data_IF_099131015839
#
_entry.id   IF_099131015839
#
_cell.length_a   1.000
_cell.length_b   1.000
_cell.length_c   1.000
_cell.angle_alpha   90.00
_cell.angle_beta   90.00
_cell.angle_gamma   90.00
#
_symmetry.space_group_name_H-M   'P 1'
#
loop_
_entity.id
_entity.type
_entity.pdbx_description
1 polymer ?
#
# COMPACT_ATOMS: atom_id res chain seq x y z
N UNK A 1 2.79 -12.23 -15.80
CA UNK A 1 1.63 -11.33 -15.41
C UNK A 1 1.03 -12.03 -13.52
N UNK A 2 1.00 -11.18 -13.08
CA UNK A 2 0.37 -11.16 -11.47
C UNK A 2 -0.58 -11.12 -11.39
N UNK A 3 -1.43 -12.07 -10.48
CA UNK A 3 -2.77 -12.16 -9.83
C UNK A 3 -2.41 -12.28 -8.84
N UNK A 4 -3.80 -11.40 -7.83
CA UNK A 4 -3.88 -12.00 -6.87
C UNK A 4 -5.44 -12.14 -6.50
N UNK A 5 -5.22 -13.47 -5.72
CA UNK A 5 -7.04 -13.93 -5.76
C UNK A 5 -7.27 -14.32 -4.20
N UNK A 6 -8.21 -13.90 -4.16
CA UNK A 6 -9.28 -14.00 -2.57
C UNK A 6 -10.04 -14.88 -3.06
N UNK A 7 -10.46 -16.32 -2.12
CA UNK A 7 -11.53 -17.02 -2.29
C UNK A 7 -12.26 -17.08 -0.53
N UNK A 8 -13.30 -16.80 -0.51
CA UNK A 8 -14.51 -17.37 0.63
C UNK A 8 -13.32 -16.65 2.08
N UNK A 9 -12.72 -15.59 1.72
CA UNK A 9 -12.27 -15.20 3.52
C UNK A 9 -12.67 -15.04 4.32
N UNK A 10 -12.68 -15.65 5.70
CA UNK A 10 -13.34 -15.06 6.48
C UNK A 10 -12.38 -14.74 7.56
N UNK A 11 -12.64 -13.43 8.09
CA UNK A 11 -11.71 -12.70 8.94
C UNK A 11 -12.30 -12.73 10.51
N UNK A 12 -11.82 -12.42 12.20
CA UNK A 12 -12.26 -12.05 13.05
C UNK A 12 -11.26 -11.11 13.70
N UNK A 13 -11.66 -10.24 14.51
CA UNK A 13 -11.17 -9.75 15.81
C UNK A 13 -11.96 -9.78 16.97
N UNK A 14 -10.86 -10.15 18.05
CA UNK A 14 -10.96 -9.57 19.12
C UNK A 14 -11.12 -8.29 19.54
N UNK A 15 -12.72 -8.64 20.27
CA UNK A 15 -12.88 -7.00 20.97
C UNK A 15 -13.24 -7.25 22.59
N UNK A 16 -13.62 -6.40 23.10
CA UNK A 16 -13.94 -6.25 24.43
C UNK A 16 -15.70 -7.25 24.64
N UNK A 17 -16.25 -7.45 23.63
CA UNK A 17 -17.37 -7.80 24.13
C UNK A 17 -17.31 -9.20 23.56
N UNK A 18 -16.13 -10.09 22.80
CA UNK A 18 -15.74 -10.95 22.19
C UNK A 18 -15.53 -11.15 20.67
N UNK A 19 -15.08 -11.97 20.17
CA UNK A 19 -14.52 -12.87 18.46
C UNK A 19 -15.80 -11.56 17.73
N UNK A 20 -15.01 -11.38 16.97
CA UNK A 20 -16.71 -10.80 16.10
C UNK A 20 -16.16 -10.89 14.54
N UNK A 21 -16.74 -11.61 13.82
CA UNK A 21 -16.88 -11.98 12.77
C UNK A 21 -16.92 -10.63 11.74
N UNK A 22 -15.93 -10.17 10.91
CA UNK A 22 -15.69 -8.94 9.80
C UNK A 22 -15.89 -9.25 8.70
N UNK A 23 -14.74 -10.32 7.54
CA UNK A 23 -15.33 -10.96 6.86
C UNK A 23 -15.99 -12.07 6.31
N UNK A 24 -16.55 -11.72 5.88
CA UNK A 24 -17.93 -13.36 6.05
C UNK A 24 -17.70 -13.89 4.10
N UNK A 25 -16.85 -14.36 3.99
CA UNK A 25 -16.73 -15.04 2.46
C UNK A 25 -16.29 -13.86 1.24
N UNK A 26 -15.30 -13.06 1.81
CA UNK A 26 -15.23 -12.41 0.49
C UNK A 26 -14.40 -13.13 -0.86
N UNK A 27 -14.53 -13.16 -1.82
CA UNK A 27 -14.51 -13.08 -3.38
C UNK A 27 -13.66 -12.01 -4.05
N UNK A 28 -12.25 -12.46 -4.24
CA UNK A 28 -12.10 -11.34 -5.34
C UNK A 28 -10.32 -11.74 -6.27
N UNK A 29 -10.54 -11.33 -7.67
CA UNK A 29 -9.70 -11.23 -8.17
C UNK A 29 -9.21 -10.24 -8.42
N UNK A 30 -7.80 -9.45 -8.51
CA UNK A 30 -6.88 -8.95 -9.13
C UNK A 30 -5.57 -8.82 -9.88
N UNK A 31 -5.37 -8.92 -11.41
CA UNK A 31 -5.01 -8.96 -12.16
C UNK A 31 -3.75 -7.76 -12.09
N UNK A 32 -2.52 -7.97 -12.76
CA UNK A 32 -1.55 -7.01 -12.93
C UNK A 32 -2.26 -5.86 -14.45
N UNK A 33 -1.97 -4.73 -14.00
CA UNK A 33 -2.62 -3.71 -14.26
C UNK A 33 -4.06 -2.97 -14.26
N UNK A 34 -4.44 -4.16 -13.77
CA UNK A 34 -5.91 -3.86 -13.19
C UNK A 34 -6.05 -2.70 -11.95
N UNK A 35 -7.22 -2.01 -12.19
CA UNK A 35 -7.48 -1.21 -10.81
C UNK A 35 -8.46 -1.50 -10.31
N UNK A 36 -8.68 -1.63 -8.87
CA UNK A 36 -10.51 -2.51 -8.09
C UNK A 36 -10.46 -1.11 -7.74
N UNK A 37 -12.12 -0.70 -7.28
CA UNK A 37 -11.82 -0.01 -6.09
C UNK A 37 -13.11 -0.57 -5.09
N UNK A 38 -12.93 -0.45 -3.43
CA UNK A 38 -14.11 -0.96 -3.21
C UNK A 38 -14.30 0.40 -2.10
N UNK A 39 -15.79 0.41 -2.08
CA UNK A 39 -16.25 1.66 -1.48
C UNK A 39 -17.60 1.08 -0.76
N UNK A 40 -17.82 1.94 0.59
CA UNK A 40 -18.87 1.26 1.55
C UNK A 40 -18.98 2.13 2.83
N UNK A 41 -19.76 2.02 3.42
CA UNK A 41 -19.77 2.64 4.76
C UNK A 41 -19.38 2.47 5.81
N UNK A 42 -18.31 3.01 6.86
CA UNK A 42 -17.17 2.94 7.61
C UNK A 42 -18.06 1.72 8.49
N UNK A 43 -16.90 0.87 8.93
CA UNK A 43 -17.27 -0.64 9.79
C UNK A 43 -17.74 -1.51 9.09
N UNK A 44 -17.81 -1.48 7.60
CA UNK A 44 -17.69 -2.39 6.45
C UNK A 44 -17.18 -3.65 6.44
N UNK A 45 -15.74 -3.35 6.53
CA UNK A 45 -14.63 -4.40 6.56
C UNK A 45 -13.78 -4.07 5.70
N UNK A 46 -13.94 -2.99 5.05
CA UNK A 46 -12.53 -2.59 3.95
C UNK A 46 -11.35 -2.63 4.43
N UNK A 47 -10.90 -1.76 5.16
CA UNK A 47 -9.65 -1.81 5.86
C UNK A 47 -9.15 -2.85 6.23
N UNK A 48 -10.56 -3.81 7.04
CA UNK A 48 -9.92 -5.11 7.64
C UNK A 48 -9.51 -6.22 6.50
N UNK A 49 -9.92 -6.01 4.87
CA UNK A 49 -9.30 -7.18 3.98
C UNK A 49 -8.28 -6.46 3.62
N UNK A 50 -7.52 -5.15 3.68
CA UNK A 50 -6.30 -4.43 3.24
C UNK A 50 -5.25 -5.39 4.22
N UNK A 51 -5.66 -4.69 6.04
CA UNK A 51 -4.75 -5.16 6.75
C UNK A 51 -4.41 -6.94 6.64
N UNK A 52 -5.45 -7.67 6.67
CA UNK A 52 -5.60 -9.16 6.37
C UNK A 52 -4.66 -9.57 5.27
N UNK A 53 -4.65 -8.81 3.82
CA UNK A 53 -3.76 -9.42 3.52
C UNK A 53 -2.46 -8.93 3.37
N UNK A 54 -1.89 -7.69 4.15
CA UNK A 54 -1.28 -7.91 4.76
C UNK A 54 -0.08 -7.78 5.59
N UNK A 55 -1.23 -8.71 6.96
CA UNK A 55 -0.58 -9.76 7.59
C UNK A 55 -0.69 -9.06 8.73
N UNK A 56 -1.51 -7.56 9.16
CA UNK A 56 -1.48 -7.18 10.41
C UNK A 56 -1.71 -8.08 11.51
N UNK A 57 -1.47 -8.12 12.97
CA UNK A 57 -1.48 -9.34 14.03
C UNK A 57 -2.78 -9.25 14.74
N UNK A 58 -3.73 -7.94 14.18
CA UNK A 58 -5.12 -7.97 14.57
C UNK A 58 -5.96 -8.75 14.12
N UNK A 59 -5.98 -9.10 13.30
CA UNK A 59 -7.25 -9.93 12.63
C UNK A 59 -6.66 -11.10 12.31
N UNK A 60 -7.70 -12.52 12.48
CA UNK A 60 -7.68 -13.39 12.53
C UNK A 60 -8.76 -14.00 11.25
N UNK A 61 -7.62 -14.76 10.66
CA UNK A 61 -8.24 -15.29 9.30
C UNK A 61 -8.72 -17.02 9.92
N UNK A 62 -9.75 -16.86 9.73
CA UNK A 62 -10.36 -18.09 10.18
C UNK A 62 -10.80 -18.93 9.14
N UNK A 63 -11.18 -18.80 7.68
CA UNK A 63 -11.18 -20.05 6.63
C UNK A 63 -11.11 -19.09 5.17
N UNK A 64 -10.81 -19.99 4.00
CA UNK A 64 -10.80 -18.90 2.85
C UNK A 64 -9.28 -19.12 2.47
N UNK A 65 -8.71 -18.50 1.15
CA UNK A 65 -7.71 -18.50 0.88
C UNK A 65 -7.33 -17.04 0.21
N UNK A 66 -6.21 -16.54 0.25
CA UNK A 66 -5.23 -16.16 -0.21
C UNK A 66 -3.76 -15.46 -1.18
N UNK A 67 -4.02 -15.91 -2.57
CA UNK A 67 -2.68 -16.53 -2.95
C UNK A 67 -2.04 -15.10 -4.15
N UNK A 68 -0.79 -14.97 -4.03
CA UNK A 68 -0.21 -13.98 -5.38
C UNK A 68 0.69 -14.90 -6.09
N UNK A 69 0.25 -14.85 -7.61
CA UNK A 69 1.24 -15.69 -8.33
C UNK A 69 0.76 -17.49 -8.47
N UNK A 70 -0.07 -17.86 -7.36
CA UNK A 70 -0.44 -19.58 -6.66
C UNK A 70 0.19 -19.79 -5.47
N UNK A 71 1.09 -18.52 -5.13
CA UNK A 71 1.73 -18.61 -3.81
C UNK A 71 1.16 -17.98 -2.60
N UNK A 72 0.84 -19.34 -1.74
CA UNK A 72 0.10 -18.62 -0.10
C UNK A 72 0.52 -17.87 0.24
N UNK A 73 -0.40 -16.59 -0.08
CA UNK A 73 0.15 -15.58 1.39
C UNK A 73 -0.48 -15.55 2.56
N UNK A 74 -0.87 -16.34 3.02
CA UNK A 74 -1.64 -16.07 4.52
C UNK A 74 -0.38 -16.74 5.01
N UNK A 75 0.10 -18.18 4.36
CA UNK A 75 1.09 -19.06 5.55
C UNK A 75 2.48 -17.91 5.25
N UNK A 76 2.80 -16.56 4.45
CA UNK A 76 3.59 -15.81 4.80
C UNK A 76 4.04 -14.93 5.88
N UNK A 77 4.86 -14.42 6.34
CA UNK A 77 5.06 -13.81 7.91
C UNK A 77 4.94 -11.99 6.58
N UNK A 78 5.07 -11.13 7.82
CA UNK A 78 4.76 -9.83 7.23
C UNK A 78 5.73 -9.15 6.55
N UNK A 79 6.94 -9.46 6.78
CA UNK A 79 7.76 -8.98 5.20
C UNK A 79 8.33 -9.44 3.95
N UNK A 80 7.75 -11.03 4.37
CA UNK A 80 7.30 -12.19 3.02
C UNK A 80 6.42 -12.30 2.26
N UNK A 81 5.74 -11.30 2.70
CA UNK A 81 4.39 -10.58 1.67
C UNK A 81 5.07 -9.66 1.09
N UNK A 82 5.69 -8.46 1.65
CA UNK A 82 6.37 -7.20 1.21
C UNK A 82 7.35 -7.76 0.13
N UNK A 83 8.28 -8.65 0.18
CA UNK A 83 8.91 -9.40 -0.39
C UNK A 83 8.80 -9.78 -1.82
N UNK A 84 7.46 -10.64 -1.56
CA UNK A 84 6.44 -11.53 -2.69
C UNK A 84 5.78 -10.49 -3.65
N UNK A 85 5.91 -9.23 -3.14
CA UNK A 85 5.56 -8.30 -3.86
C UNK A 85 3.30 -7.04 -3.27
N UNK A 86 3.49 -7.45 -1.93
CA UNK A 86 2.39 -6.88 -1.87
C UNK A 86 2.65 -5.76 -1.07
N UNK A 87 2.04 -4.78 -0.80
CA UNK A 87 2.35 -3.22 -1.09
C UNK A 87 1.07 -2.30 -0.14
N UNK A 88 0.96 -1.83 1.19
CA UNK A 88 0.28 -1.70 1.71
C UNK A 88 0.47 -0.11 1.83
N UNK A 89 -0.42 0.80 1.23
CA UNK A 89 -0.65 2.22 2.31
C UNK A 89 -1.78 2.67 3.10
N UNK A 90 -1.30 2.76 4.16
CA UNK A 90 -1.91 2.62 5.36
C UNK A 90 -2.94 4.18 5.25
N UNK A 91 -4.00 3.41 5.59
CA UNK A 91 -5.03 5.04 6.37
C UNK A 91 -4.43 5.78 7.12
N UNK A 92 -3.48 5.50 8.21
CA UNK A 92 -2.80 6.13 9.05
C UNK A 92 -1.46 5.73 9.27
N UNK A 93 -0.19 6.39 7.98
CA UNK A 93 1.22 6.14 8.34
C UNK A 93 1.46 6.36 9.34
N UNK A 94 2.39 5.37 9.85
CA UNK A 94 3.52 5.42 11.50
C UNK A 94 4.15 6.00 11.09
N UNK A 95 4.99 7.14 12.58
CA UNK A 95 6.03 7.61 12.52
C UNK A 95 7.31 6.85 13.08
N UNK A 96 8.34 6.75 12.59
CA UNK A 96 9.86 5.83 12.83
C UNK A 96 10.93 7.24 13.15
N UNK A 97 10.81 7.33 14.86
CA UNK A 97 11.78 8.47 15.09
C UNK A 97 12.87 7.57 14.82
N UNK A 98 13.99 8.81 14.58
CA UNK A 98 15.13 7.75 14.40
C UNK A 98 15.80 7.63 13.14
N UNK A 99 15.06 7.01 11.94
CA UNK A 99 15.11 6.37 10.61
C UNK A 99 15.12 7.33 10.16
N UNK A 100 15.74 7.90 9.08
CA UNK A 100 15.57 8.70 7.80
C UNK A 100 14.92 8.48 6.81
N UNK A 101 13.97 8.82 6.38
CA UNK A 101 13.35 8.33 4.74
C UNK A 101 14.27 7.60 4.22
N UNK A 102 15.14 8.23 3.65
CA UNK A 102 16.31 7.91 2.62
C UNK A 102 17.12 6.27 2.99
N UNK A 103 17.27 6.30 4.52
CA UNK A 103 17.95 5.38 5.15
C UNK A 103 16.60 4.03 4.68
N UNK A 104 15.60 4.56 5.60
CA UNK A 104 14.15 3.41 5.21
C UNK A 104 14.06 2.74 4.13
N UNK A 105 13.87 3.62 3.56
CA UNK A 105 13.60 3.30 1.52
C UNK A 105 14.96 2.66 0.97
N UNK A 106 16.06 2.57 0.98
CA UNK A 106 16.96 1.98 0.83
C UNK A 106 17.20 0.55 1.60
N UNK A 107 16.45 0.48 3.06
CA UNK A 107 16.48 -0.74 3.87
C UNK A 107 15.69 -1.31 3.13
N UNK A 108 14.61 -0.98 2.66
CA UNK A 108 13.56 -1.46 1.95
C UNK A 108 13.53 -2.42 0.87
N UNK A 109 14.30 -1.59 -0.11
CA UNK A 109 14.69 -1.71 -1.54
C UNK A 109 15.79 -2.87 -1.47
N UNK A 110 16.33 -2.94 -0.67
CA UNK A 110 17.71 -3.78 -0.37
C UNK A 110 16.88 -5.77 0.21
N UNK A 111 15.86 -4.95 1.23
CA UNK A 111 15.12 -6.28 1.62
C UNK A 111 14.53 -7.22 0.19
N UNK A 112 13.67 -6.12 -0.59
CA UNK A 112 12.82 -6.30 -1.06
C UNK A 112 13.63 -7.38 -2.59
N UNK A 113 14.57 -6.51 -3.17
CA UNK A 113 15.17 -6.89 -4.31
C UNK A 113 16.49 -7.96 -3.79
N UNK A 114 16.68 -8.26 -2.28
CA UNK A 114 17.79 -9.35 -2.24
C UNK A 114 19.22 -8.47 -2.20
N UNK A 115 20.00 -7.53 -2.87
CA UNK A 115 20.51 -6.95 -2.63
C UNK A 115 20.18 -5.27 -2.94
N UNK A 116 21.38 -4.62 -1.85
CA UNK A 116 21.40 -3.10 -1.96
C UNK A 116 21.90 -2.49 -3.18
N UNK A 117 20.94 -1.30 -3.38
CA UNK A 117 20.80 -0.64 -4.67
C UNK A 117 22.53 0.20 -4.83
N UNK A 118 22.62 0.29 -6.19
CA UNK A 118 24.00 0.83 -6.34
C UNK A 118 23.75 2.50 -5.80
N UNK A 119 24.39 3.05 -4.87
CA UNK A 119 24.34 4.23 -4.19
C UNK A 119 24.04 5.43 -5.48
N UNK A 120 24.91 5.43 -6.21
CA UNK A 120 24.45 6.77 -7.16
C UNK A 120 23.27 6.71 -8.30
N UNK A 121 22.51 5.59 -8.75
CA UNK A 121 21.95 5.15 -9.08
C UNK A 121 20.45 5.42 -8.06
N UNK A 122 20.46 4.94 -7.15
CA UNK A 122 19.80 5.06 -5.95
C UNK A 122 19.32 6.62 -5.25
N UNK A 123 20.73 7.09 -5.24
CA UNK A 123 20.46 9.04 -4.74
C UNK A 123 20.00 9.19 -6.02
N UNK A 124 19.83 9.18 -7.20
CA UNK A 124 19.19 9.67 -8.34
C UNK A 124 17.84 9.05 -8.81
N UNK A 125 17.34 7.92 -8.06
CA UNK A 125 15.97 7.42 -8.35
C UNK A 125 14.79 8.02 -7.59
N UNK A 126 15.93 8.27 -6.23
CA UNK A 126 14.76 9.04 -4.88
C UNK A 126 14.57 10.20 -4.95
N UNK A 127 15.48 11.38 -5.93
CA UNK A 127 15.80 12.37 -6.09
C UNK A 127 14.12 12.89 -7.36
N UNK A 128 14.39 11.95 -8.02
CA UNK A 128 13.81 11.90 -9.25
C UNK A 128 12.04 11.23 -8.80
N UNK A 129 12.18 10.94 -8.22
CA UNK A 129 10.63 10.15 -7.35
C UNK A 129 9.82 11.08 -6.71
N UNK A 130 10.89 11.56 -6.04
CA UNK A 130 10.45 12.73 -4.92
C UNK A 130 9.93 13.91 -5.95
N UNK A 131 10.81 14.17 -6.98
CA UNK A 131 10.50 15.23 -7.43
C UNK A 131 8.97 15.34 -8.39
N UNK A 132 9.05 14.10 -8.57
CA UNK A 132 7.57 14.15 -9.49
C UNK A 132 6.50 14.01 -8.62
N UNK A 133 6.48 13.39 -6.86
CA UNK A 133 5.60 14.02 -6.26
C UNK A 133 5.44 15.19 -5.33
N UNK A 134 6.46 16.24 -6.00
CA UNK A 134 6.43 17.60 -5.47
C UNK A 134 6.83 17.46 -4.22
N UNK A 135 8.03 16.70 -3.83
CA UNK A 135 8.66 16.61 -2.17
C UNK A 135 9.69 17.56 -2.33
N UNK A 136 10.09 18.21 -1.25
CA UNK A 136 11.20 19.00 -1.17
C UNK A 136 12.10 17.99 -0.54
N UNK A 137 13.62 17.71 -1.47
CA UNK A 137 14.64 16.86 -0.76
C UNK A 137 15.12 16.67 0.01
N UNK A 138 14.91 17.69 1.06
CA UNK A 138 15.15 17.88 2.51
C UNK A 138 14.25 16.33 3.52
N UNK A 139 13.12 16.35 2.69
CA UNK A 139 12.56 14.97 3.32
C UNK A 139 13.61 13.79 3.29
N UNK A 140 14.19 13.76 2.70
CA UNK A 140 15.11 12.30 2.41
C UNK A 140 15.94 12.40 3.75
N UNK A 141 16.34 13.21 4.64
CA UNK A 141 16.97 13.36 5.66
C UNK A 141 16.43 13.76 6.92
N UNK A 142 15.34 13.94 7.02
CA UNK A 142 14.18 13.74 7.93
C UNK A 142 13.60 12.18 8.43
N UNK A 143 13.19 12.17 9.57
CA UNK A 143 12.85 10.64 10.08
C UNK A 143 11.37 10.47 9.96
N UNK A 144 11.02 9.02 9.32
CA UNK A 144 10.09 8.54 8.63
C UNK A 144 8.57 9.22 9.61
N UNK A 145 7.58 10.11 8.06
CA UNK A 145 6.95 10.46 8.93
C UNK A 145 7.00 11.24 9.95
N UNK A 146 7.60 11.81 10.62
CA UNK A 146 7.57 12.24 12.08
C UNK A 146 7.67 13.97 11.76
N UNK A 147 6.64 14.39 12.16
CA UNK A 147 5.84 15.78 11.92
C UNK A 147 6.20 16.07 10.63
N UNK A 148 5.68 15.36 9.74
CA UNK A 148 5.05 15.59 7.91
C UNK A 148 3.32 15.72 8.38
N UNK A 149 2.80 16.85 7.70
CA UNK A 149 1.59 16.65 7.47
C UNK A 149 0.94 15.60 6.74
N UNK A 150 -0.74 15.55 6.79
CA UNK A 150 -1.34 14.91 6.13
C UNK A 150 -1.21 13.96 4.95
N UNK A 151 -1.25 15.25 3.91
CA UNK A 151 -1.02 14.93 2.56
C UNK A 151 1.20 14.86 2.68
N UNK A 152 2.03 15.15 3.37
CA UNK A 152 3.65 14.93 2.88
C UNK A 152 3.36 13.48 3.15
N UNK A 153 2.90 12.42 4.28
CA UNK A 153 2.69 11.17 4.66
C UNK A 153 2.17 10.48 3.39
N UNK A 154 1.00 10.99 2.99
CA UNK A 154 0.62 10.19 1.71
C UNK A 154 1.42 10.24 0.59
N UNK A 155 2.16 11.65 0.11
CA UNK A 155 3.28 11.33 -0.82
C UNK A 155 4.30 10.38 -0.99
N UNK A 156 4.84 10.03 0.86
CA UNK A 156 5.87 9.35 1.21
C UNK A 156 5.62 8.26 0.95
N UNK A 157 4.15 7.21 1.43
CA UNK A 157 3.69 6.02 0.76
C UNK A 157 3.47 6.23 -0.67
N UNK A 158 3.65 7.31 -1.32
CA UNK A 158 3.48 6.78 -2.92
C UNK A 158 5.17 6.86 -3.38
N UNK A 159 5.90 7.44 -2.66
CA UNK A 159 7.09 7.41 -3.28
C UNK A 159 7.90 6.16 -2.64
N UNK A 160 7.13 5.46 -1.63
CA UNK A 160 7.72 4.41 -0.96
C UNK A 160 7.07 2.94 -2.32
N UNK A 161 5.51 3.12 -3.07
CA UNK A 161 5.08 2.40 -3.98
C UNK A 161 5.89 2.24 -5.25
N UNK A 162 6.47 3.95 -5.61
CA UNK A 162 7.60 3.67 -7.13
C UNK A 162 8.55 3.69 -6.85
N UNK A 163 9.19 3.04 -5.67
CA UNK A 163 10.77 2.76 -5.21
C UNK A 163 10.83 1.34 -5.24
N UNK A 164 10.08 0.95 -4.47
CA UNK A 164 9.82 -0.46 -3.87
C UNK A 164 9.62 -1.40 -5.40
N UNK A 165 8.28 -0.98 -6.54
CA UNK A 165 7.85 -1.37 -7.84
C UNK A 165 7.09 -2.85 -7.50
N UNK A 166 5.71 -2.54 -6.09
CA UNK A 166 5.69 -3.48 -5.96
C UNK A 166 4.28 -4.76 -7.03
N UNK A 167 3.93 -5.85 -6.93
CA UNK A 167 3.17 -6.52 -7.93
C UNK A 167 2.16 -6.15 -7.48
N UNK A 168 1.58 -5.88 -6.03
CA UNK A 168 -0.21 -5.67 -5.80
C UNK A 168 0.37 -4.37 -5.21
N UNK A 169 -0.65 -2.97 -5.25
CA UNK A 169 -0.38 -1.74 -4.13
C UNK A 169 -2.06 -2.06 -3.76
N UNK A 170 -2.30 -2.29 -1.85
CA UNK A 170 -3.68 -1.73 -1.85
C UNK A 170 -3.65 -0.31 -1.24
N UNK A 171 -4.30 0.59 -1.51
CA UNK A 171 -4.31 1.92 -0.90
C UNK A 171 -5.07 2.11 0.19
N UNK A 172 -4.97 1.92 1.37
CA UNK A 172 -6.26 2.19 2.11
C UNK A 172 -6.88 4.26 2.57
N UNK A 173 -7.65 4.33 1.87
CA UNK A 173 -7.86 5.76 2.20
C UNK A 173 -6.77 6.97 2.24
N UNK A 174 -6.04 6.44 1.14
CA UNK A 174 -4.87 7.53 0.22
C UNK A 174 -5.36 8.69 -0.05
N UNK A 175 -6.56 9.00 -0.30
CA UNK A 175 -7.13 10.21 -0.33
C UNK A 175 -8.01 11.19 0.77
N UNK A 176 -8.35 10.40 1.98
CA UNK A 176 -8.52 11.39 3.17
C UNK A 176 -7.44 12.25 3.68
N UNK A 177 -8.33 13.37 4.07
CA UNK A 177 -7.77 14.80 4.45
C UNK A 177 -6.94 15.17 3.23
N UNK A 178 -7.04 15.24 2.19
CA UNK A 178 -6.31 15.93 0.78
C UNK A 178 -6.92 16.99 0.55
N UNK A 179 -6.23 17.99 0.30
CA UNK A 179 -6.94 18.79 -0.74
C UNK A 179 -6.93 18.47 -2.32
N UNK A 180 -7.06 19.38 -3.64
CA UNK A 180 -7.52 18.83 -4.67
C UNK A 180 -6.01 19.04 -5.57
N UNK A 181 -5.12 19.72 -4.83
CA UNK A 181 -3.40 19.37 -5.79
C UNK A 181 -2.90 18.44 -5.34
N UNK A 182 -3.01 18.15 -3.68
CA UNK A 182 -1.91 16.92 -3.06
C UNK A 182 -2.91 15.58 -3.23
N UNK A 183 -4.21 15.33 -4.01
CA UNK A 183 -5.14 14.34 -4.34
C UNK A 183 -4.72 13.79 -6.23
N UNK A 184 -4.62 15.05 -6.84
CA UNK A 184 -4.31 14.87 -8.07
C UNK A 184 -2.55 14.99 -8.06
N UNK A 185 -1.57 15.37 -7.16
CA UNK A 185 -0.19 14.62 -7.08
C UNK A 185 -0.29 13.26 -7.03
N UNK A 186 -0.82 12.66 -5.66
CA UNK A 186 -1.08 11.19 -5.10
C UNK A 186 -1.58 10.26 -5.99
N UNK A 187 -2.68 10.93 -7.22
CA UNK A 187 -3.11 10.21 -8.15
C UNK A 187 -2.38 9.89 -9.09
N UNK A 188 -1.25 10.92 -9.66
CA UNK A 188 -0.80 10.83 -11.02
C UNK A 188 0.61 10.05 -10.35
N UNK A 189 1.10 9.85 -8.75
CA UNK A 189 1.94 8.86 -8.62
C UNK A 189 2.18 7.46 -8.73
N UNK A 190 0.66 7.07 -8.36
CA UNK A 190 -0.19 6.18 -8.42
C UNK A 190 -0.70 5.76 -9.79
N UNK A 191 -1.01 6.00 -10.48
CA UNK A 191 -0.75 6.24 -12.02
C UNK A 191 0.37 5.70 -13.02
N UNK A 192 1.49 6.21 -12.35
CA UNK A 192 2.68 6.30 -13.10
C UNK A 192 3.30 5.06 -12.49
N UNK A 193 3.32 4.57 -11.29
CA UNK A 193 3.65 3.44 -10.43
C UNK A 193 3.33 2.25 -11.30
N UNK A 194 2.05 2.24 -11.62
CA UNK A 194 0.88 1.70 -12.08
C UNK A 194 1.77 1.36 -13.66
N UNK A 195 1.86 2.64 -14.28
CA UNK A 195 2.34 2.37 -16.24
C UNK A 195 3.41 1.72 -15.91
N UNK A 196 4.53 2.21 -14.93
CA UNK A 196 5.94 1.99 -15.11
C UNK A 196 6.00 0.18 -14.80
N UNK A 197 5.07 -0.59 -13.94
CA UNK A 197 5.36 -1.59 -13.28
C UNK A 197 4.15 -2.43 -13.54
N UNK A 198 3.27 -2.17 -14.24
CA UNK A 198 2.25 -3.00 -14.66
C UNK A 198 1.00 -3.92 -13.38
N UNK A 199 1.57 -3.05 -11.81
CA UNK A 199 0.91 -3.19 -10.63
C UNK A 199 -0.16 -3.25 -10.71
N UNK A 200 -1.33 -4.17 -10.01
CA UNK A 200 -2.46 -4.21 -9.85
C UNK A 200 -2.94 -3.29 -8.29
N UNK A 201 -4.15 -3.19 -8.70
CA UNK A 201 -4.05 -1.43 -7.48
C UNK A 201 -5.34 -1.99 -6.52
N UNK A 202 -5.69 -2.00 -5.67
CA UNK A 202 -7.13 -1.99 -4.75
C UNK A 202 -6.72 -0.85 -3.94
N UNK A 203 -7.92 -0.08 -4.27
CA UNK A 203 -8.37 1.13 -3.98
C UNK A 203 -9.28 1.05 -3.27
N UNK A 204 -9.13 1.28 -1.75
CA UNK A 204 -10.16 1.69 -0.96
C UNK A 204 -10.51 3.16 -0.41
N UNK A 205 -11.52 2.96 -0.83
CA UNK A 205 -12.09 4.78 -0.22
C UNK A 205 -13.78 5.59 0.06
N UNK A 206 -14.12 5.80 0.23
CA UNK A 206 -15.14 6.97 0.60
C UNK A 206 -15.67 7.42 -0.22
N UNK A 207 -14.28 8.17 -1.15
CA UNK A 207 -15.04 9.53 -1.72
C UNK A 207 -14.44 9.11 -3.40
N UNK A 208 -15.49 9.45 -4.49
CA UNK A 208 -15.60 9.19 -5.68
C UNK A 208 -14.53 10.12 -6.51
N UNK A 209 -13.81 11.41 -5.82
CA UNK A 209 -13.56 12.08 -5.86
C UNK A 209 -12.20 12.04 -7.20
N UNK A 210 -11.18 10.71 -6.14
CA UNK A 210 -10.41 9.75 -6.48
C UNK A 210 -10.26 9.17 -7.60
N UNK A 211 -11.69 8.61 -7.93
CA UNK A 211 -12.09 7.78 -9.19
C UNK A 211 -11.95 8.93 -10.51
N UNK A 212 -11.79 10.42 -10.42
CA UNK A 212 -11.39 10.79 -11.60
C UNK A 212 -10.22 10.89 -11.91
N UNK A 213 -9.13 10.52 -11.08
CA UNK A 213 -7.84 10.56 -11.43
C UNK A 213 -7.43 8.88 -11.46
N UNK A 214 -7.93 7.99 -10.48
CA UNK A 214 -7.20 6.22 -10.81
C UNK A 214 -8.74 5.95 -11.23
N UNK A 215 -9.08 5.80 -12.33
CA UNK A 215 -10.24 4.83 -13.41
C UNK A 215 -9.97 3.27 -12.52
N UNK A 216 -10.96 2.71 -12.15
CA UNK A 216 -10.68 1.33 -12.10
C UNK A 216 -11.60 0.68 -13.45
N UNK A 217 -11.32 0.09 -13.27
CA UNK A 217 -11.77 -1.27 -14.61
C UNK A 217 -12.63 -1.81 -14.45
#
# INVERSE_FOLDING_TARGET
>A
MSTLEIRDLHVTVETENGTKEILKGVNLTINSGETHAIMGPNGSGKSTLAYSIAGHPKYTITSGTVTLDGEDVLAMGVDERARAGVFLAMQYPVEVPGVTVSNFLRTAKTAVDGEAPKLRTWVKDVKDAMGNLKMDPAFADRNVNEGFSGGEKKRHEILQMELLKPKMAILDETDSGLDVDALRIVSEGVNRAKAETNCGVLLITHYTRILRYIKPD
#
